data_IF_298573599624
#
_entry.id   IF_298573599624
#
_cell.length_a   1.000
_cell.length_b   1.000
_cell.length_c   1.000
_cell.angle_alpha   90.00
_cell.angle_beta   90.00
_cell.angle_gamma   90.00
#
_symmetry.space_group_name_H-M   'P 1'
#
loop_
_entity.id
_entity.type
_entity.pdbx_description
1 polymer ?
#
# COMPACT_ATOMS: atom_id res chain seq x y z
N UNK A 1 20.26 17.29 11.84
CA UNK A 1 19.38 18.76 11.42
C UNK A 1 17.62 18.29 12.13
N UNK A 2 17.33 19.50 12.51
CA UNK A 2 15.86 19.88 13.34
C UNK A 2 14.62 18.90 12.57
N UNK A 3 14.88 18.51 10.67
CA UNK A 3 14.08 18.36 9.84
C UNK A 3 14.55 17.35 9.58
N UNK A 4 15.00 16.92 9.53
CA UNK A 4 15.40 15.32 9.59
C UNK A 4 14.97 14.26 10.33
N UNK A 5 15.37 15.40 11.49
CA UNK A 5 14.47 14.32 12.93
C UNK A 5 13.03 14.35 13.21
N UNK A 6 12.44 15.14 12.73
CA UNK A 6 10.92 15.30 12.61
C UNK A 6 10.47 14.12 11.47
N UNK A 7 11.34 14.12 10.71
CA UNK A 7 10.89 13.07 9.88
C UNK A 7 10.95 11.87 9.74
N UNK A 8 12.11 11.51 10.95
CA UNK A 8 12.27 10.34 11.54
C UNK A 8 11.26 9.95 12.17
N UNK A 9 10.73 10.82 12.92
CA UNK A 9 9.25 10.57 14.26
C UNK A 9 8.52 10.71 12.94
N UNK A 10 7.98 11.11 12.08
CA UNK A 10 7.20 11.08 10.92
C UNK A 10 7.30 9.38 10.67
N UNK A 11 8.12 9.11 10.13
CA UNK A 11 7.91 7.89 9.70
C UNK A 11 8.37 6.75 10.74
N UNK A 12 8.46 7.01 11.95
CA UNK A 12 8.50 5.78 12.89
C UNK A 12 7.25 5.68 13.83
N UNK A 13 6.22 6.89 12.71
CA UNK A 13 4.84 6.65 13.24
C UNK A 13 4.27 6.07 12.18
N UNK A 14 4.91 6.17 11.35
CA UNK A 14 4.15 5.52 10.23
C UNK A 14 4.89 3.73 10.52
N UNK A 15 5.30 3.10 10.85
CA UNK A 15 5.63 1.96 10.42
C UNK A 15 4.62 0.76 10.95
N UNK A 16 4.09 1.49 12.45
CA UNK A 16 2.34 0.82 12.09
C UNK A 16 1.49 0.68 11.90
N UNK A 17 1.97 1.74 10.77
CA UNK A 17 0.49 1.98 10.10
C UNK A 17 0.81 0.90 8.51
N UNK A 18 2.01 0.81 8.20
CA UNK A 18 2.50 -0.05 7.26
C UNK A 18 1.89 -1.80 7.59
N UNK A 19 2.19 -1.83 8.89
CA UNK A 19 1.88 -2.83 9.30
C UNK A 19 0.38 -3.76 9.55
N UNK A 20 -0.53 -2.61 9.79
CA UNK A 20 -1.65 -2.73 9.60
C UNK A 20 -2.22 -2.88 8.36
N UNK A 21 -1.75 -2.08 7.29
CA UNK A 21 -1.86 -2.41 6.28
C UNK A 21 -1.37 -3.74 5.20
N UNK A 22 -0.19 -4.06 5.86
CA UNK A 22 -0.24 -5.36 5.17
C UNK A 22 -0.93 -6.67 5.92
N UNK A 23 -1.67 -6.27 6.80
CA UNK A 23 -2.58 -7.25 7.77
C UNK A 23 -3.58 -6.57 6.89
N UNK A 24 -4.04 -5.83 6.56
CA UNK A 24 -5.60 -5.70 5.97
C UNK A 24 -5.42 -5.72 4.30
N UNK A 25 -4.14 -5.98 3.80
CA UNK A 25 -3.92 -6.79 2.43
C UNK A 25 -3.92 -8.26 2.59
N UNK A 26 -3.94 -8.83 3.30
CA UNK A 26 -3.77 -9.84 3.96
C UNK A 26 -2.80 -10.91 2.79
N UNK A 27 -1.43 -10.32 3.03
CA UNK A 27 -0.55 -10.54 2.05
C UNK A 27 -0.30 -12.07 2.00
N UNK A 28 -0.23 -13.14 3.45
CA UNK A 28 -0.02 -14.19 3.40
C UNK A 28 -1.01 -14.76 2.41
N UNK A 29 -2.34 -14.58 2.41
CA UNK A 29 -3.09 -15.14 1.24
C UNK A 29 -2.82 -14.95 -0.18
N UNK A 30 -2.21 -13.23 -0.26
CA UNK A 30 -1.92 -13.18 -1.66
C UNK A 30 -1.11 -14.18 -2.54
N UNK A 31 0.04 -14.34 -1.52
CA UNK A 31 1.18 -15.13 -1.75
C UNK A 31 0.50 -16.64 -1.92
N UNK A 32 -0.38 -17.00 -1.46
CA UNK A 32 -0.64 -18.77 -1.62
C UNK A 32 -1.57 -18.42 -2.52
N UNK A 33 -2.08 -16.88 -3.25
CA UNK A 33 -3.25 -17.08 -4.33
C UNK A 33 -2.23 -16.93 -5.63
N UNK A 34 -1.36 -16.45 -5.34
CA UNK A 34 -0.01 -16.44 -6.57
C UNK A 34 0.32 -17.71 -6.95
N UNK A 35 1.24 -18.41 -6.25
CA UNK A 35 1.21 -20.26 -6.13
C UNK A 35 0.48 -20.42 -6.72
N UNK A 36 -1.03 -20.46 -6.23
CA UNK A 36 -1.74 -21.50 -6.84
C UNK A 36 -2.39 -21.47 -8.15
N UNK A 37 -2.24 -19.80 -8.61
CA UNK A 37 -2.65 -19.46 -9.74
C UNK A 37 -1.45 -19.65 -10.75
N UNK A 38 -0.60 -19.51 -10.45
CA UNK A 38 0.74 -19.67 -10.88
C UNK A 38 0.75 -21.19 -11.28
N UNK A 39 0.68 -22.12 -10.79
CA UNK A 39 0.47 -23.46 -11.04
C UNK A 39 -0.86 -24.14 -12.54
N UNK A 40 -1.92 -23.42 -11.90
CA UNK A 40 -2.79 -22.94 -12.82
C UNK A 40 -2.41 -23.20 -14.19
N UNK A 41 -1.44 -21.99 -14.06
CA UNK A 41 -1.29 -21.12 -15.77
C UNK A 41 0.14 -22.06 -16.66
N UNK A 42 0.68 -23.21 -15.28
CA UNK A 42 1.59 -24.35 -15.83
C UNK A 42 0.54 -25.58 -16.23
N UNK A 43 -0.93 -25.54 -15.89
CA UNK A 43 -1.49 -27.03 -16.30
C UNK A 43 -1.57 -27.09 -17.60
N UNK A 44 -1.65 -28.19 -17.80
CA UNK A 44 -2.34 -28.94 -19.44
C UNK A 44 -3.06 -28.26 -19.52
N UNK A 45 -3.85 -27.81 -20.95
CA UNK A 45 -4.89 -27.09 -20.95
C UNK A 45 -5.43 -26.08 -20.36
N UNK A 46 -4.49 -25.40 -20.04
CA UNK A 46 -4.56 -24.11 -19.26
C UNK A 46 -5.28 -23.42 -20.43
N UNK A 47 -4.46 -23.42 -21.50
CA UNK A 47 -5.00 -22.27 -22.69
C UNK A 47 -5.68 -22.82 -23.71
N UNK A 48 -6.22 -23.70 -23.17
CA UNK A 48 -7.83 -24.16 -24.12
C UNK A 48 -9.08 -23.26 -24.33
N UNK A 49 -9.15 -22.99 -23.07
CA UNK A 49 -10.12 -21.75 -22.85
C UNK A 49 -9.41 -20.38 -22.05
N UNK A 50 -9.67 -19.53 -23.81
CA UNK A 50 -9.10 -18.06 -23.30
C UNK A 50 -9.70 -17.26 -22.59
N UNK A 51 -11.36 -17.25 -22.26
CA UNK A 51 -11.67 -16.53 -21.30
C UNK A 51 -11.30 -16.51 -20.13
N UNK A 52 -11.00 -18.19 -19.39
CA UNK A 52 -10.62 -18.99 -18.28
C UNK A 52 -9.13 -18.46 -18.26
N UNK A 53 -8.00 -18.35 -19.14
CA UNK A 53 -6.97 -17.98 -19.00
C UNK A 53 -6.73 -16.62 -18.64
N UNK A 54 -7.48 -15.63 -19.69
CA UNK A 54 -7.56 -14.40 -19.57
C UNK A 54 -7.91 -13.86 -17.63
N UNK A 55 -8.93 -14.08 -16.89
CA UNK A 55 -9.32 -14.37 -16.11
C UNK A 55 -8.24 -14.31 -14.72
N UNK A 56 -7.53 -15.97 -15.15
CA UNK A 56 -6.74 -16.22 -14.15
C UNK A 56 -5.52 -15.36 -14.64
N UNK A 57 -4.97 -14.86 -15.11
CA UNK A 57 -4.05 -14.20 -15.58
C UNK A 57 -3.68 -12.84 -15.08
N UNK A 58 -5.20 -12.04 -15.12
CA UNK A 58 -5.57 -10.89 -13.90
C UNK A 58 -5.74 -10.87 -13.21
N UNK A 59 -6.23 -12.03 -12.50
CA UNK A 59 -6.15 -12.13 -10.59
C UNK A 59 -4.75 -12.08 -10.58
N UNK A 60 -3.74 -13.01 -11.18
CA UNK A 60 -2.66 -13.49 -10.67
C UNK A 60 -1.76 -12.14 -11.09
N UNK A 61 -2.01 -11.12 -11.77
CA UNK A 61 -1.75 -9.66 -12.01
C UNK A 61 -2.00 -8.98 -10.43
N UNK A 62 -3.10 -9.43 -10.26
CA UNK A 62 -3.89 -8.31 -9.46
C UNK A 62 -2.83 -8.82 -7.82
N UNK A 63 -3.03 -10.21 -7.50
CA UNK A 63 -2.33 -10.65 -6.21
C UNK A 63 -0.89 -10.42 -6.36
N UNK A 64 0.15 -10.36 -7.40
CA UNK A 64 1.31 -10.03 -7.01
C UNK A 64 1.45 -8.45 -6.79
N UNK A 65 0.58 -7.71 -8.12
CA UNK A 65 0.74 -6.38 -7.58
C UNK A 65 0.55 -5.93 -5.93
N UNK A 66 -0.09 -6.39 -5.43
CA UNK A 66 -0.29 -6.11 -3.40
C UNK A 66 0.67 -6.78 -3.06
N UNK A 67 1.24 -7.81 -3.00
CA UNK A 67 2.85 -7.84 -2.84
C UNK A 67 3.98 -6.83 -3.12
N UNK A 68 4.25 -7.07 -4.30
CA UNK A 68 5.36 -5.72 -4.89
C UNK A 68 5.23 -4.76 -4.24
N UNK A 69 3.74 -3.78 -4.67
CA UNK A 69 3.22 -2.62 -3.82
C UNK A 69 3.59 -2.28 -2.82
N UNK A 70 3.38 -3.22 -1.59
CA UNK A 70 3.46 -3.42 -0.03
C UNK A 70 4.99 -3.34 -0.15
N UNK A 71 5.97 -4.44 -0.98
CA UNK A 71 7.74 -4.59 -0.34
C UNK A 71 8.09 -2.86 -1.43
N UNK A 72 7.43 -2.14 -2.10
CA UNK A 72 8.01 -1.05 -2.65
C UNK A 72 7.74 -0.08 -1.79
N UNK A 73 6.64 -0.34 -0.84
CA UNK A 73 6.17 1.15 -0.29
C UNK A 73 7.08 0.86 1.54
N UNK A 74 7.23 -0.71 2.11
CA UNK A 74 8.73 -0.94 2.98
C UNK A 74 9.86 -0.55 2.60
N UNK A 75 10.25 -0.83 1.03
CA UNK A 75 11.50 0.12 0.86
C UNK A 75 11.35 1.29 0.40
N UNK A 76 10.57 1.85 -0.16
CA UNK A 76 10.63 3.31 0.68
C UNK A 76 10.66 3.82 1.70
N UNK A 77 10.06 3.64 2.92
CA UNK A 77 10.46 3.82 3.88
C UNK A 77 11.84 3.62 4.57
N UNK A 78 12.50 2.33 4.41
CA UNK A 78 13.75 1.85 4.41
C UNK A 78 14.62 3.19 4.05
N UNK A 79 14.43 3.57 3.08
CA UNK A 79 15.40 4.44 2.42
C UNK A 79 15.03 5.83 2.70
N UNK A 80 14.47 6.21 3.45
CA UNK A 80 13.91 7.39 3.53
C UNK A 80 14.68 7.81 4.88
N UNK A 81 14.56 6.72 5.92
CA UNK A 81 15.46 6.30 6.88
C UNK A 81 16.93 6.74 7.05
N UNK A 82 17.40 6.12 5.85
CA UNK A 82 18.87 6.15 5.41
C UNK A 82 19.00 7.36 5.13
N UNK A 83 18.12 8.27 4.09
CA UNK A 83 18.31 9.90 4.03
C UNK A 83 18.33 10.57 4.81
N UNK A 84 17.42 10.09 6.08
CA UNK A 84 17.40 11.31 6.90
C UNK A 84 18.40 11.05 7.96
N UNK A 85 19.38 9.78 7.93
CA UNK A 85 20.65 9.64 8.80
C UNK A 85 21.82 10.11 8.15
N UNK A 86 21.73 10.06 6.66
CA UNK A 86 22.88 11.13 5.62
C UNK A 86 22.46 12.36 5.89
N UNK A 87 21.31 12.97 5.95
CA UNK A 87 21.67 14.26 5.65
C UNK A 87 21.95 14.99 7.21
N UNK A 88 21.16 14.31 8.54
CA UNK A 88 21.45 14.71 9.40
C UNK A 88 23.35 14.70 9.66
N UNK A 89 23.66 13.38 9.31
CA UNK A 89 25.22 13.26 9.29
C UNK A 89 26.12 14.46 8.79
N UNK A 90 25.70 14.17 7.49
CA UNK A 90 26.22 15.67 6.70
C UNK A 90 25.61 16.87 6.71
N UNK A 91 24.79 16.88 7.37
CA UNK A 91 23.98 18.55 7.66
C UNK A 91 24.04 19.09 6.20
N UNK A 92 23.16 17.79 5.47
CA UNK A 92 23.28 18.11 3.66
C UNK A 92 21.15 18.41 3.69
N UNK A 93 21.43 19.92 3.73
CA UNK A 93 19.66 20.19 3.26
C UNK A 93 19.66 19.64 2.00
N UNK A 94 20.63 19.41 1.29
CA UNK A 94 19.68 19.84 -0.82
C UNK A 94 19.03 18.03 -0.18
N UNK A 95 19.03 17.22 0.43
CA UNK A 95 18.14 16.17 0.31
C UNK A 95 16.58 16.31 0.89
N UNK A 96 16.69 17.39 1.71
CA UNK A 96 15.17 17.29 2.40
C UNK A 96 13.93 17.44 1.17
N UNK A 97 13.86 18.05 -0.02
CA UNK A 97 13.18 17.95 -1.13
C UNK A 97 12.95 16.67 -1.42
N UNK A 98 13.75 16.03 -1.82
CA UNK A 98 14.01 14.62 -2.29
C UNK A 98 13.10 13.53 -1.00
N UNK A 99 13.68 13.92 -0.24
CA UNK A 99 12.74 13.29 1.21
C UNK A 99 11.24 13.36 1.32
N UNK A 100 10.98 14.74 0.99
CA UNK A 100 9.58 15.32 1.06
C UNK A 100 8.90 14.78 0.02
N UNK A 101 9.30 14.63 -1.01
CA UNK A 101 8.82 14.07 -2.07
C UNK A 101 8.17 12.52 -2.03
N UNK A 102 8.99 11.64 -0.97
CA UNK A 102 9.49 10.12 -1.18
C UNK A 102 8.21 9.97 -0.27
N UNK A 103 8.49 11.25 0.83
CA UNK A 103 7.16 10.93 1.78
C UNK A 103 5.92 11.36 1.65
N UNK A 104 6.10 12.41 0.82
CA UNK A 104 3.63 12.43 0.29
C UNK A 104 3.84 11.10 -0.94
N UNK A 105 4.72 10.75 -1.16
CA UNK A 105 4.52 9.98 -2.42
C UNK A 105 4.15 8.51 -1.68
N UNK A 106 4.82 8.29 -0.53
CA UNK A 106 4.58 6.61 0.53
C UNK A 106 3.31 6.95 1.12
N UNK A 107 2.55 8.23 1.56
CA UNK A 107 1.52 8.09 2.21
C UNK A 107 0.61 8.34 1.01
N UNK A 108 1.10 8.77 0.09
CA UNK A 108 -0.90 8.39 -0.91
C UNK A 108 -0.71 6.92 -1.36
N UNK A 109 0.38 6.53 -1.86
CA UNK A 109 0.50 5.28 -2.01
C UNK A 109 -0.31 4.23 -0.85
N UNK A 110 0.33 4.63 0.41
CA UNK A 110 -0.69 3.82 1.62
C UNK A 110 -2.24 4.23 1.53
N UNK A 111 -2.40 5.30 1.13
CA UNK A 111 -4.13 5.65 1.03
C UNK A 111 -5.27 5.14 -0.17
N UNK A 112 -3.81 4.84 -0.72
CA UNK A 112 -4.71 3.75 -1.98
C UNK A 112 -4.94 2.82 -1.98
N UNK A 113 -3.84 2.58 -1.28
CA UNK A 113 -4.44 0.65 -0.90
C UNK A 113 -5.10 0.44 -0.17
N UNK A 114 -5.11 1.42 1.15
CA UNK A 114 -6.17 1.55 2.43
C UNK A 114 -7.52 0.98 1.94
N UNK A 115 -7.45 2.16 0.74
CA UNK A 115 -9.25 2.61 -0.06
C UNK A 115 -9.39 1.53 -1.09
N UNK A 116 -8.32 0.36 -1.27
CA UNK A 116 -9.09 -0.33 -2.50
C UNK A 116 -8.96 -1.72 -1.32
N UNK A 117 -8.76 -1.97 -0.16
CA UNK A 117 -9.05 -2.98 0.97
C UNK A 117 -10.66 -2.69 0.72
N UNK A 118 -10.49 -1.34 1.46
CA UNK A 118 -12.57 -0.89 1.90
C UNK A 118 -13.20 -0.98 0.51
N UNK A 119 -12.69 -1.10 -0.78
CA UNK A 119 -13.75 -1.17 -1.65
C UNK A 119 -13.64 -2.92 -2.09
N UNK A 120 -12.81 -3.71 -1.97
CA UNK A 120 -12.44 -4.74 -2.44
C UNK A 120 -12.77 -6.07 -1.46
N UNK A 121 -12.72 -5.53 0.18
CA UNK A 121 -12.15 -6.34 0.76
C UNK A 121 -14.02 -7.23 0.83
N UNK A 122 -14.16 -8.29 1.56
CA UNK A 122 -15.31 -8.66 1.95
C UNK A 122 -16.15 -7.71 2.00
N UNK A 123 -15.78 -7.21 2.22
CA UNK A 123 -16.54 -5.95 2.67
C UNK A 123 -17.28 -6.21 1.33
N UNK A 124 -18.29 -6.67 1.41
CA UNK A 124 -19.31 -6.86 0.66
C UNK A 124 -19.84 -6.18 0.43
N UNK A 125 -20.12 -5.41 -0.22
CA UNK A 125 -21.03 -5.27 -0.58
C UNK A 125 -21.78 -4.99 0.03
N UNK A 126 -22.39 -5.90 0.91
CA UNK A 126 -23.47 -5.37 1.50
C UNK A 126 -23.96 -4.36 2.78
N UNK A 127 -22.92 -4.28 2.76
CA UNK A 127 -23.13 -3.22 3.41
C UNK A 127 -22.66 -1.74 3.68
N UNK A 128 -22.27 -2.09 3.19
CA UNK A 128 -21.74 -0.66 2.96
C UNK A 128 -21.94 -0.15 2.77
N UNK A 129 -21.91 -0.01 2.68
CA UNK A 129 -22.16 1.51 2.20
C UNK A 129 -22.30 2.27 2.71
N UNK A 130 -22.66 2.22 3.60
CA UNK A 130 -22.92 2.87 3.97
C UNK A 130 -22.45 3.58 4.66
N UNK A 131 -22.23 3.25 5.11
CA UNK A 131 -21.35 3.94 5.62
C UNK A 131 -20.85 4.64 5.67
N UNK A 132 -20.93 4.97 4.95
CA UNK A 132 -19.82 6.34 4.68
C UNK A 132 -20.12 7.01 4.94
N UNK A 133 -20.91 7.24 5.04
CA UNK A 133 -21.10 7.92 5.10
C UNK A 133 -20.48 8.36 5.49
N UNK A 134 -21.01 9.07 4.99
CA UNK A 134 -20.33 9.12 5.26
C UNK A 134 -20.12 9.70 5.44
N UNK A 135 -20.60 9.69 5.70
CA UNK A 135 -19.94 10.07 5.84
C UNK A 135 -19.24 10.71 6.03
N UNK A 136 -19.42 10.53 5.81
CA UNK A 136 -19.60 10.92 6.19
C UNK A 136 -18.67 11.20 5.86
N UNK A 137 -19.17 11.40 5.77
CA UNK A 137 -18.43 11.96 5.52
C UNK A 137 -17.82 12.04 6.24
N UNK A 138 -17.90 12.40 5.27
CA UNK A 138 -17.10 12.85 5.13
C UNK A 138 -16.70 13.22 5.67
N UNK A 139 -16.68 13.32 5.98
CA UNK A 139 -15.80 13.84 6.52
C UNK A 139 -15.69 13.47 6.55
N UNK A 140 -15.85 12.39 6.59
CA UNK A 140 -14.93 12.54 6.84
C UNK A 140 -13.92 12.52 6.46
N UNK A 141 -14.42 12.49 6.00
CA UNK A 141 -13.28 11.79 5.38
C UNK A 141 -12.86 13.05 5.72
N UNK A 142 -13.08 13.50 5.45
CA UNK A 142 -12.54 13.75 5.41
C UNK A 142 -11.43 14.18 6.55
N UNK A 143 -12.37 13.76 6.97
CA UNK A 143 -11.21 14.17 7.76
C UNK A 143 -10.45 13.53 7.97
N UNK A 144 -10.62 13.03 7.63
CA UNK A 144 -9.78 12.40 7.26
C UNK A 144 -9.32 12.98 6.97
N UNK A 145 -9.06 13.31 6.29
CA UNK A 145 -9.13 13.62 5.46
C UNK A 145 -8.20 14.49 6.26
N UNK A 146 -8.57 14.83 6.48
CA UNK A 146 -7.63 15.21 6.68
C UNK A 146 -7.28 15.17 7.81
N UNK A 147 -7.41 14.41 7.73
CA UNK A 147 -6.87 14.49 8.38
C UNK A 147 -6.55 13.97 8.64
N UNK A 148 -6.21 13.49 8.18
CA UNK A 148 -6.32 12.85 7.54
C UNK A 148 -5.74 12.86 8.41
N UNK A 149 -5.98 13.13 8.22
CA UNK A 149 -5.38 12.94 7.69
C UNK A 149 -5.13 12.89 7.72
#
# INVERSE_FOLDING_TARGET
MLQFDEYKVKLNNLLPQLDDLEQALNLDEAARQVDFLEAQCAADGFWDNPENSQKVLQKLKQEKNKLESQAKRRSSWDDMMVLCEMGNEEEDESLLPELEEEYATLIQSMESARLQTLLTGEYDASNAILAFHAGAGGTEAQDWAQMLY
#
